data_IF_368400474408
#
_entry.id   IF_368400474408
#
_cell.length_a   1.000
_cell.length_b   1.000
_cell.length_c   1.000
_cell.angle_alpha   90.00
_cell.angle_beta   90.00
_cell.angle_gamma   90.00
#
_symmetry.space_group_name_H-M   'P 1'
#
loop_
_entity.id
_entity.type
_entity.pdbx_description
1 polymer ?
#
# COMPACT_ATOMS: atom_id res chain seq x y z
N UNK A 1 16.31 11.06 -17.71
CA UNK A 1 15.66 10.68 -18.45
C UNK A 1 15.35 11.66 -19.54
N UNK A 2 16.01 10.78 -20.70
CA UNK A 2 15.86 11.99 -22.04
C UNK A 2 14.36 12.15 -22.36
N UNK A 3 14.55 13.59 -22.96
CA UNK A 3 13.01 13.99 -22.85
C UNK A 3 12.08 13.34 -24.14
N UNK A 4 12.31 12.69 -24.45
CA UNK A 4 11.18 11.75 -25.15
C UNK A 4 9.79 12.37 -25.12
N UNK A 5 9.37 12.74 -26.41
CA UNK A 5 8.58 13.29 -27.03
C UNK A 5 7.62 12.61 -26.70
N UNK A 6 6.34 13.49 -26.02
CA UNK A 6 5.03 12.53 -25.33
C UNK A 6 4.20 11.85 -26.34
N UNK A 7 4.31 12.41 -27.70
CA UNK A 7 3.58 12.09 -28.78
C UNK A 7 4.41 10.89 -29.30
N UNK A 8 6.11 10.69 -29.63
CA UNK A 8 6.76 9.83 -30.07
C UNK A 8 6.37 8.17 -29.17
N UNK A 9 6.28 9.29 -27.97
CA UNK A 9 5.93 7.39 -27.00
C UNK A 9 4.70 7.30 -26.81
N UNK A 10 3.60 7.90 -27.16
CA UNK A 10 2.35 7.88 -26.98
C UNK A 10 2.08 6.86 -28.49
N UNK A 11 2.73 7.24 -29.67
CA UNK A 11 2.12 6.36 -31.30
C UNK A 11 3.16 4.95 -31.07
N UNK A 12 3.92 5.03 -30.35
CA UNK A 12 5.03 3.93 -30.14
C UNK A 12 4.78 2.75 -28.90
N UNK A 13 4.39 3.04 -27.75
CA UNK A 13 3.74 2.16 -27.02
C UNK A 13 3.03 1.01 -26.97
N UNK A 14 3.64 0.01 -26.33
CA UNK A 14 3.45 -1.40 -26.54
C UNK A 14 2.96 -1.92 -25.09
N UNK A 15 2.75 -2.93 -24.88
CA UNK A 15 2.86 -3.48 -23.60
C UNK A 15 4.34 -4.12 -22.99
N UNK A 16 4.86 -4.50 -24.28
CA UNK A 16 6.15 -4.69 -24.10
C UNK A 16 7.16 -3.88 -23.39
N UNK A 17 7.27 -2.51 -23.82
CA UNK A 17 7.74 -1.30 -23.09
C UNK A 17 8.03 -1.25 -21.48
N UNK A 18 6.58 -1.32 -20.93
CA UNK A 18 6.18 -1.83 -19.35
C UNK A 18 6.91 -2.89 -19.32
N UNK A 19 7.01 -3.78 -19.85
CA UNK A 19 7.98 -5.24 -19.26
C UNK A 19 9.16 -5.09 -19.34
N UNK A 20 10.14 -4.47 -20.20
CA UNK A 20 11.27 -4.06 -20.17
C UNK A 20 11.79 -3.20 -18.85
N UNK A 21 10.70 -2.50 -18.31
CA UNK A 21 11.11 -1.81 -17.50
C UNK A 21 10.45 -2.46 -15.74
N UNK A 22 10.07 -3.88 -15.55
CA UNK A 22 9.99 -4.40 -14.38
C UNK A 22 10.95 -5.00 -14.03
N UNK A 23 11.48 -5.82 -13.12
CA UNK A 23 11.86 -6.36 -12.06
C UNK A 23 11.31 -7.82 -12.57
N UNK A 24 10.49 -7.88 -12.57
CA UNK A 24 9.60 -9.03 -12.59
C UNK A 24 8.83 -8.94 -14.43
N UNK A 25 7.87 -10.27 -14.42
CA UNK A 25 7.08 -10.11 -15.75
C UNK A 25 5.66 -10.07 -15.31
N UNK A 26 4.76 -9.69 -16.49
CA UNK A 26 3.75 -9.49 -16.57
C UNK A 26 2.76 -10.92 -16.95
N UNK A 27 3.96 -11.65 -17.68
CA UNK A 27 3.04 -13.44 -17.69
C UNK A 27 3.55 -13.95 -16.38
N UNK A 28 4.70 -13.92 -16.06
CA UNK A 28 4.73 -14.75 -14.83
C UNK A 28 4.58 -14.31 -13.48
N UNK A 29 4.57 -13.10 -13.45
CA UNK A 29 4.26 -12.37 -12.37
C UNK A 29 5.32 -11.73 -11.33
N UNK A 30 4.80 -10.37 -11.03
CA UNK A 30 5.73 -9.54 -9.82
C UNK A 30 5.00 -8.92 -8.41
N UNK A 31 5.94 -8.85 -7.58
CA UNK A 31 5.78 -8.21 -7.07
C UNK A 31 5.70 -6.54 -6.36
N UNK A 32 4.48 -6.01 -6.60
CA UNK A 32 4.43 -4.67 -6.85
C UNK A 32 5.18 -3.67 -5.70
N UNK A 33 5.22 -4.59 -4.36
CA UNK A 33 6.55 -3.68 -3.57
C UNK A 33 7.57 -3.75 -4.03
N UNK A 34 8.54 -4.79 -4.60
CA UNK A 34 9.63 -4.70 -5.30
C UNK A 34 9.60 -3.60 -6.32
N UNK A 35 8.99 -3.53 -7.10
CA UNK A 35 9.18 -2.69 -8.22
C UNK A 35 8.85 -1.26 -7.76
N UNK A 36 8.29 -0.72 -6.97
CA UNK A 36 7.90 0.77 -6.05
C UNK A 36 8.64 1.26 -5.08
N UNK A 37 9.18 0.39 -4.69
CA UNK A 37 10.05 0.65 -3.28
C UNK A 37 11.52 0.05 -3.43
N UNK A 38 11.71 -1.43 -3.21
CA UNK A 38 12.61 -2.00 -2.94
C UNK A 38 13.60 -2.35 -4.10
N UNK A 39 13.73 -1.81 -5.54
CA UNK A 39 14.56 -1.35 -6.24
C UNK A 39 15.03 -0.01 -5.93
N UNK A 40 14.30 0.66 -5.21
CA UNK A 40 15.07 1.95 -4.94
C UNK A 40 15.55 2.33 -3.39
N UNK A 41 15.75 1.14 -3.32
CA UNK A 41 16.67 1.22 -1.71
C UNK A 41 18.01 1.51 -1.48
N UNK A 42 18.36 1.92 -2.57
CA UNK A 42 19.93 2.09 -2.10
C UNK A 42 20.13 3.48 -1.71
N UNK A 43 20.97 3.23 -0.54
CA UNK A 43 21.49 4.85 -0.30
C UNK A 43 20.53 5.26 0.54
N UNK A 44 20.42 6.90 0.76
CA UNK A 44 19.64 7.71 1.58
C UNK A 44 18.63 7.93 0.41
N UNK A 45 17.79 7.26 0.03
CA UNK A 45 17.06 8.40 -1.43
C UNK A 45 15.96 8.62 -0.57
N UNK A 46 14.79 9.51 -0.49
CA UNK A 46 13.56 10.10 -0.05
C UNK A 46 12.58 9.39 -0.47
N UNK A 47 12.31 8.41 -0.66
CA UNK A 47 10.88 7.47 -0.94
C UNK A 47 9.02 8.28 -0.10
N UNK A 48 9.52 8.79 0.66
CA UNK A 48 8.61 9.19 1.54
C UNK A 48 8.93 10.86 2.19
N UNK A 49 7.89 11.96 1.71
CA UNK A 49 8.00 12.92 2.54
C UNK A 49 6.94 13.44 3.02
N UNK A 50 6.70 13.63 4.67
CA UNK A 50 5.56 14.12 5.28
C UNK A 50 5.33 15.27 5.93
N UNK A 51 3.74 16.02 5.57
CA UNK A 51 3.99 16.96 6.26
C UNK A 51 2.55 16.77 7.10
N UNK A 52 2.70 17.31 8.52
CA UNK A 52 0.90 17.18 9.09
C UNK A 52 1.09 18.16 9.90
N UNK A 53 -0.79 18.63 10.42
CA UNK A 53 -1.16 19.58 11.13
C UNK A 53 -0.42 19.21 12.65
N UNK A 54 -0.71 18.07 12.76
CA UNK A 54 -0.80 17.79 14.57
C UNK A 54 0.64 16.70 14.99
N UNK A 55 1.96 16.47 13.79
CA UNK A 55 2.81 15.89 13.89
C UNK A 55 3.72 16.60 13.23
N UNK A 56 4.80 16.63 13.73
CA UNK A 56 5.91 17.17 13.29
C UNK A 56 6.77 16.76 11.31
N UNK A 57 6.97 17.21 10.50
CA UNK A 57 7.62 16.97 9.05
C UNK A 57 8.49 15.81 9.46
N UNK A 58 8.20 15.14 8.53
CA UNK A 58 9.66 13.72 8.53
C UNK A 58 9.60 13.11 7.06
N UNK A 59 10.80 12.60 7.07
CA UNK A 59 11.51 12.27 5.60
C UNK A 59 11.91 11.11 5.98
N UNK A 60 11.41 9.98 5.30
CA UNK A 60 11.61 8.27 5.18
C UNK A 60 12.24 7.61 4.11
N UNK A 61 14.15 7.26 3.91
CA UNK A 61 14.31 6.57 2.78
C UNK A 61 13.42 5.40 2.24
N UNK A 62 13.58 5.32 1.12
CA UNK A 62 13.15 3.49 0.41
C UNK A 62 13.83 2.80 1.38
N UNK A 63 14.78 2.92 1.56
CA UNK A 63 15.44 1.73 2.64
C UNK A 63 14.79 1.12 4.06
N UNK A 64 14.45 2.42 4.69
CA UNK A 64 13.38 2.47 5.61
C UNK A 64 12.32 2.47 5.48
N UNK A 65 11.50 2.22 4.21
CA UNK A 65 10.11 1.66 3.93
C UNK A 65 10.03 -0.06 3.46
N UNK A 66 11.09 -0.01 2.77
CA UNK A 66 11.52 -1.36 2.97
C UNK A 66 11.56 -2.25 3.93
N UNK A 67 12.51 -1.91 4.95
CA UNK A 67 12.28 -2.78 6.38
C UNK A 67 10.98 -2.54 7.07
N UNK A 68 10.33 -1.44 7.29
CA UNK A 68 9.61 -1.55 7.90
C UNK A 68 7.92 -2.00 7.34
N UNK A 69 8.07 -2.49 5.70
CA UNK A 69 6.98 -2.86 5.31
C UNK A 69 7.34 -4.22 4.97
N UNK A 70 8.74 -4.56 5.39
CA UNK A 70 9.04 -6.37 5.67
C UNK A 70 8.42 -6.79 7.18
N UNK A 71 8.84 -5.61 7.88
CA UNK A 71 8.66 -6.28 9.43
C UNK A 71 6.98 -6.35 8.98
N UNK A 72 6.30 -5.42 8.61
CA UNK A 72 4.49 -5.74 8.39
C UNK A 72 3.79 -6.80 7.42
N UNK A 73 4.62 -7.36 6.17
CA UNK A 73 4.54 -8.61 5.86
C UNK A 73 4.90 -9.88 6.92
N UNK A 74 6.01 -10.11 7.25
CA UNK A 74 6.03 -11.45 8.39
C UNK A 74 5.17 -10.86 9.62
N UNK A 75 4.26 -10.02 10.20
CA UNK A 75 3.62 -9.92 10.32
C UNK A 75 1.82 -10.27 9.85
N UNK A 76 1.87 -9.99 8.46
CA UNK A 76 0.66 -10.46 8.38
C UNK A 76 0.81 -11.89 7.73
N UNK A 77 2.09 -12.13 7.24
CA UNK A 77 2.55 -13.84 7.33
C UNK A 77 2.15 -14.60 8.72
N UNK A 78 2.37 -14.00 9.43
CA UNK A 78 2.33 -15.08 11.08
C UNK A 78 0.39 -14.92 11.46
N UNK A 79 -0.15 -14.15 11.29
CA UNK A 79 -1.72 -13.84 10.97
C UNK A 79 -2.06 -15.29 10.04
N UNK A 80 -1.79 -15.75 9.09
CA UNK A 80 -1.66 -16.79 8.32
C UNK A 80 -2.54 -15.90 7.29
N UNK A 81 -2.12 -14.34 7.00
CA UNK A 81 -2.44 -13.45 5.84
C UNK A 81 -1.64 -13.89 4.68
N UNK A 82 -1.74 -14.15 3.70
CA UNK A 82 -0.92 -13.84 2.52
C UNK A 82 -1.38 -13.94 0.68
N UNK A 83 -0.91 -13.85 -0.10
CA UNK A 83 -1.46 -13.88 -1.48
C UNK A 83 -3.26 -13.38 -1.78
N UNK A 84 -3.57 -12.57 -1.94
CA UNK A 84 -4.88 -13.16 -2.68
C UNK A 84 -6.45 -12.99 -1.44
N UNK A 85 -5.69 -12.57 -0.25
CA UNK A 85 -6.09 -12.12 0.92
C UNK A 85 -6.68 -10.58 1.06
N UNK A 86 -7.47 -9.84 1.59
CA UNK A 86 -7.78 -8.62 1.40
C UNK A 86 -7.30 -8.10 3.20
N UNK A 87 -6.29 -6.93 3.26
CA UNK A 87 -6.31 -6.33 4.30
C UNK A 87 -6.70 -5.14 3.72
N UNK A 88 -7.25 -4.30 4.57
CA UNK A 88 -8.02 -3.06 4.47
C UNK A 88 -7.14 -1.91 6.05
N UNK A 89 -7.54 -0.81 4.84
CA UNK A 89 -6.48 0.52 6.02
C UNK A 89 -7.59 1.70 6.26
N UNK A 90 -7.77 1.87 7.30
CA UNK A 90 -8.70 2.64 7.96
C UNK A 90 -7.97 4.17 8.53
N UNK A 91 -6.85 4.29 7.85
CA UNK A 91 -5.61 4.73 8.46
C UNK A 91 -5.99 6.90 7.47
N UNK A 92 -5.39 7.92 8.69
CA UNK A 92 -5.34 9.37 7.78
C UNK A 92 -4.24 9.50 7.01
N UNK A 93 -3.55 9.95 6.48
CA UNK A 93 -2.52 9.91 5.25
C UNK A 93 -1.23 10.23 6.58
N UNK A 94 -0.52 8.96 7.06
CA UNK A 94 0.17 9.30 7.90
C UNK A 94 1.45 7.99 7.24
N UNK A 95 2.80 8.29 7.95
CA UNK A 95 3.54 7.35 7.03
C UNK A 95 3.45 5.65 7.37
N UNK A 96 2.74 5.37 8.60
CA UNK A 96 2.34 4.48 8.90
C UNK A 96 1.07 3.50 7.56
N UNK A 97 0.82 4.62 7.45
CA UNK A 97 -0.40 3.64 5.97
C UNK A 97 0.52 3.32 4.64
N UNK A 98 1.70 4.40 4.23
CA UNK A 98 2.46 3.77 3.08
C UNK A 98 3.21 2.46 3.73
N UNK A 99 3.60 2.04 4.81
CA UNK A 99 3.61 1.02 5.59
C UNK A 99 3.35 -0.02 5.14
N UNK A 100 1.53 0.34 5.69
CA UNK A 100 0.49 -0.93 5.58
C UNK A 100 0.53 -1.24 3.99
N UNK A 101 0.56 0.08 3.36
CA UNK A 101 0.34 -0.33 1.68
C UNK A 101 1.35 -1.65 1.19
N UNK A 102 2.34 -0.92 1.30
CA UNK A 102 3.88 -1.91 0.76
C UNK A 102 3.66 -3.02 1.59
N UNK A 103 3.47 -3.15 2.66
CA UNK A 103 3.36 -4.46 3.25
C UNK A 103 2.50 -5.54 2.90
N UNK A 104 1.48 -5.05 2.98
CA UNK A 104 0.38 -5.83 2.09
C UNK A 104 0.84 -6.03 1.01
N UNK A 105 1.30 -5.45 -0.25
CA UNK A 105 1.24 -5.80 -1.49
C UNK A 105 2.67 -6.76 -1.38
N UNK A 106 3.72 -6.56 -0.17
CA UNK A 106 4.54 -7.43 -0.14
C UNK A 106 4.34 -8.80 0.16
N UNK A 107 3.29 -8.78 0.55
CA UNK A 107 2.52 -10.00 1.17
C UNK A 107 1.93 -10.67 -0.14
N UNK A 108 1.60 -10.37 -0.82
CA UNK A 108 1.21 -10.74 -2.03
C UNK A 108 -0.55 -10.24 -1.29
N UNK A 109 -1.01 -10.20 -0.53
CA UNK A 109 -2.16 -9.43 -0.16
C UNK A 109 -2.74 -8.23 -1.06
N UNK A 110 -4.18 -8.15 -0.69
CA UNK A 110 -4.98 -7.22 -1.48
C UNK A 110 -5.14 -5.93 -0.63
N UNK A 111 -4.49 -4.97 -1.15
CA UNK A 111 -4.43 -3.54 -0.34
C UNK A 111 -6.03 -3.04 -0.75
N UNK A 112 -6.90 -2.57 0.56
CA UNK A 112 -7.97 -1.82 0.36
C UNK A 112 -7.85 -0.98 1.19
N UNK A 113 -8.53 -0.02 0.50
CA UNK A 113 -8.64 1.65 1.01
C UNK A 113 -9.67 2.20 1.63
N UNK A 114 -9.61 2.47 3.07
CA UNK A 114 -10.92 2.85 3.57
C UNK A 114 -10.78 4.13 3.68
N UNK A 115 -11.65 5.16 3.50
CA UNK A 115 -11.45 6.71 3.65
C UNK A 115 -11.99 6.82 5.09
N UNK A 116 -11.43 7.53 5.86
CA UNK A 116 -11.50 7.83 7.02
C UNK A 116 -12.79 8.72 7.17
N UNK A 117 -13.29 9.58 5.98
CA UNK A 117 -14.79 10.44 6.20
C UNK A 117 -15.79 9.56 6.39
N UNK A 118 -15.33 8.17 6.12
CA UNK A 118 -16.45 7.11 5.87
C UNK A 118 -17.43 7.26 7.06
N UNK A 119 -18.55 6.41 7.04
CA UNK A 119 -19.49 6.15 8.45
C UNK A 119 -19.87 4.46 8.53
N UNK A 120 -19.99 3.95 9.49
CA UNK A 120 -19.78 2.94 10.09
C UNK A 120 -20.58 1.87 8.68
N UNK A 121 -21.33 2.32 7.98
CA UNK A 121 -22.24 1.18 7.44
C UNK A 121 -21.55 1.24 6.29
N UNK A 122 -21.04 2.37 5.77
CA UNK A 122 -20.42 2.26 4.21
C UNK A 122 -18.94 1.69 4.64
N UNK A 123 -18.39 1.74 5.92
CA UNK A 123 -17.04 0.54 6.26
C UNK A 123 -17.53 -0.56 6.01
N UNK A 124 -18.96 -0.84 6.89
CA UNK A 124 -18.92 -2.90 7.01
C UNK A 124 -19.20 -2.79 5.82
N UNK A 125 -20.05 -2.63 4.64
CA UNK A 125 -20.70 -2.81 3.49
C UNK A 125 -19.51 -3.09 2.88
N UNK A 126 -18.45 -2.39 2.87
CA UNK A 126 -17.37 -2.74 2.18
C UNK A 126 -16.03 -3.88 2.63
N UNK A 127 -15.79 -3.97 3.91
CA UNK A 127 -15.35 -4.86 4.45
C UNK A 127 -16.28 -6.46 4.34
N UNK A 128 -17.16 -6.35 4.40
CA UNK A 128 -18.18 -7.67 3.96
C UNK A 128 -18.17 -7.92 3.05
N UNK A 129 -18.32 -7.10 2.01
CA UNK A 129 -18.14 -7.66 0.48
C UNK A 129 -16.77 -7.90 -0.14
N UNK A 130 -15.68 -7.32 0.46
CA UNK A 130 -14.45 -7.61 0.36
C UNK A 130 -14.04 -8.86 1.01
N UNK A 131 -14.85 -9.81 1.72
CA UNK A 131 -14.26 -10.20 2.97
C UNK A 131 -12.84 -10.64 3.11
N UNK A 132 -13.16 -8.92 4.28
CA UNK A 132 -11.37 -8.21 4.52
C UNK A 132 -11.36 -9.14 5.51
N UNK A 133 -9.81 -10.07 5.80
CA UNK A 133 -9.35 -9.97 6.55
C UNK A 133 -8.97 -9.76 8.28
N UNK A 134 -8.59 -8.48 7.66
CA UNK A 134 -7.69 -7.73 8.82
C UNK A 134 -8.17 -6.13 8.31
N UNK A 135 -8.45 -5.47 9.19
CA UNK A 135 -8.27 -4.36 9.18
C UNK A 135 -7.24 -3.63 10.14
N UNK A 136 -6.32 -2.16 9.68
CA UNK A 136 -5.56 -1.62 10.09
C UNK A 136 -6.44 -0.11 10.49
N UNK A 137 -5.93 0.30 11.96
CA UNK A 137 -6.66 1.84 12.36
C UNK A 137 -6.53 2.05 13.10
N UNK A 138 -6.29 3.36 13.60
CA UNK A 138 -6.03 4.35 14.86
C UNK A 138 -6.71 4.36 15.67
N UNK A 139 -6.76 4.77 16.97
CA UNK A 139 -7.29 5.22 18.05
C UNK A 139 -8.78 5.94 17.61
N UNK A 140 -8.65 6.65 16.67
CA UNK A 140 -9.35 8.26 16.47
C UNK A 140 -10.51 7.11 15.74
N UNK A 141 -10.44 6.55 14.66
CA UNK A 141 -10.86 5.75 13.85
C UNK A 141 -11.93 4.27 14.21
N UNK A 142 -11.21 3.91 15.39
CA UNK A 142 -11.62 2.33 15.77
C UNK A 142 -12.67 2.46 16.13
N UNK A 143 -13.08 3.58 16.34
CA UNK A 143 -14.76 3.14 16.99
C UNK A 143 -16.02 3.20 15.80
N UNK A 144 -15.70 3.35 14.66
CA UNK A 144 -16.54 3.23 13.72
C UNK A 144 -16.41 1.80 13.16
N UNK A 145 -15.48 1.39 13.49
CA UNK A 145 -15.54 -0.74 13.30
C UNK A 145 -16.52 -1.59 14.45
N UNK A 146 -16.72 -0.34 15.42
CA UNK A 146 -17.46 -1.08 16.78
C UNK A 146 -18.65 -0.90 16.19
N UNK A 147 -19.09 -2.38 15.72
CA UNK A 147 -20.58 -2.13 15.34
C UNK A 147 -21.67 -2.24 16.37
N UNK A 148 -21.32 -2.27 17.53
CA UNK A 148 -22.48 -2.51 18.97
C UNK A 148 -23.70 -1.93 18.66
N UNK A 149 -24.36 -1.73 17.11
CA UNK A 149 -25.69 -1.81 17.01
C UNK A 149 -25.86 -3.19 16.19
N UNK A 150 -26.90 -3.93 17.39
CA UNK A 150 -27.29 -5.06 17.68
C UNK A 150 -28.04 -5.84 16.22
N UNK A 151 -27.31 -6.55 15.55
CA UNK A 151 -28.24 -7.04 14.85
C UNK A 151 -27.93 -8.78 15.20
#
# INVERSE_FOLDING_TARGET
MSNTDYQSFYDNFTPAVIEEQLIGSLKEGFNVCEEICDRWADGDRVGLSYEGITRPASQHTYAELKEKSARFANFLNSQGIGKGDRVAALLPRTPELMVVILGTLRAGAVYQPLFTAFGPGAIEYRLGTAKTKLVITDAVNRSKLDNDQGC
#
